data_IF_886489596818
#
_entry.id   IF_886489596818
#
_cell.length_a   1.000
_cell.length_b   1.000
_cell.length_c   1.000
_cell.angle_alpha   90.00
_cell.angle_beta   90.00
_cell.angle_gamma   90.00
#
_symmetry.space_group_name_H-M   'P 1'
#
loop_
_entity.id
_entity.type
_entity.pdbx_description
1 polymer ?
#
# COMPACT_ATOMS: atom_id res chain seq x y z
N UNK A 1 -12.21 -32.42 -45.07
CA UNK A 1 -12.98 -30.76 -45.35
C UNK A 1 -13.33 -31.09 -44.00
N UNK A 2 -13.40 -31.94 -43.03
CA UNK A 2 -13.90 -31.36 -41.30
C UNK A 2 -12.60 -31.67 -40.18
N UNK A 3 -11.37 -31.13 -40.68
CA UNK A 3 -9.78 -31.23 -40.03
C UNK A 3 -9.62 -29.52 -39.97
N UNK A 4 -10.15 -29.09 -40.67
CA UNK A 4 -9.84 -27.55 -40.21
C UNK A 4 -10.92 -26.59 -39.69
N UNK A 5 -12.04 -26.94 -39.69
CA UNK A 5 -12.92 -26.74 -38.43
C UNK A 5 -12.76 -26.79 -37.43
N UNK A 6 -12.49 -28.54 -36.63
CA UNK A 6 -12.07 -28.77 -35.84
C UNK A 6 -11.16 -28.17 -35.18
N UNK A 7 -9.79 -27.71 -36.13
CA UNK A 7 -9.03 -27.41 -35.01
C UNK A 7 -8.66 -25.90 -34.83
N UNK A 8 -10.01 -24.73 -35.72
CA UNK A 8 -10.24 -23.66 -35.50
C UNK A 8 -11.49 -23.43 -34.00
N UNK A 9 -12.46 -24.60 -33.76
CA UNK A 9 -12.86 -24.98 -32.56
C UNK A 9 -11.89 -25.22 -31.51
N UNK A 10 -10.98 -25.93 -31.56
CA UNK A 10 -10.32 -26.29 -30.34
C UNK A 10 -9.10 -25.09 -30.09
N UNK A 11 -8.41 -24.16 -31.01
CA UNK A 11 -8.35 -23.19 -30.41
C UNK A 11 -8.71 -22.11 -29.51
N UNK A 12 -9.87 -22.13 -30.62
CA UNK A 12 -10.88 -21.31 -29.79
C UNK A 12 -10.83 -21.69 -28.26
N UNK A 13 -11.75 -22.84 -28.09
CA UNK A 13 -11.71 -23.36 -26.36
C UNK A 13 -10.28 -23.07 -25.84
N UNK A 14 -9.17 -23.41 -26.22
CA UNK A 14 -7.89 -22.92 -25.45
C UNK A 14 -7.60 -22.20 -25.42
N UNK A 15 -8.23 -20.66 -26.20
CA UNK A 15 -8.02 -19.73 -25.99
C UNK A 15 -9.02 -18.98 -24.91
N UNK A 16 -10.32 -19.33 -25.06
CA UNK A 16 -10.96 -19.00 -24.03
C UNK A 16 -10.85 -19.96 -22.59
N UNK A 17 -10.08 -20.96 -22.53
CA UNK A 17 -9.95 -21.04 -21.22
C UNK A 17 -8.76 -20.02 -20.88
N UNK A 18 -7.83 -19.92 -21.59
CA UNK A 18 -6.23 -19.13 -21.57
C UNK A 18 -7.04 -17.88 -20.94
N UNK A 19 -7.75 -17.11 -21.49
CA UNK A 19 -8.10 -16.01 -21.08
C UNK A 19 -9.09 -15.55 -19.48
N UNK A 20 -9.02 -16.97 -19.02
CA UNK A 20 -9.73 -17.14 -17.87
C UNK A 20 -8.61 -17.10 -16.66
N UNK A 21 -7.91 -16.86 -16.82
CA UNK A 21 -6.67 -17.19 -15.62
C UNK A 21 -5.64 -15.80 -15.28
N UNK A 22 -6.44 -14.97 -16.81
CA UNK A 22 -5.08 -13.86 -16.25
C UNK A 22 -5.80 -12.59 -15.56
N UNK A 23 -6.73 -12.37 -14.82
CA UNK A 23 -6.92 -11.18 -13.96
C UNK A 23 -6.86 -11.69 -12.20
N UNK A 24 -6.37 -12.22 -11.74
CA UNK A 24 -5.54 -12.09 -10.43
C UNK A 24 -4.54 -10.62 -10.38
N UNK A 25 -5.37 -9.42 -10.17
CA UNK A 25 -3.96 -8.31 -9.87
C UNK A 25 -4.21 -9.18 -8.10
N UNK A 26 -2.28 -9.37 -7.61
CA UNK A 26 -2.36 -9.80 -6.57
C UNK A 26 -2.89 -8.81 -4.88
N UNK A 27 -3.71 -9.95 -4.74
CA UNK A 27 -4.25 -8.57 -3.13
C UNK A 27 -3.65 -9.44 -1.77
N UNK A 28 -2.87 -8.29 -1.36
CA UNK A 28 -2.91 -9.11 -0.18
C UNK A 28 -3.77 -9.36 0.90
N UNK A 29 -3.80 -11.02 1.67
CA UNK A 29 -4.46 -11.32 2.15
C UNK A 29 -5.67 -10.96 3.34
N UNK A 30 -7.06 -11.46 3.52
CA UNK A 30 -7.49 -10.10 4.92
C UNK A 30 -6.52 -10.79 6.35
N UNK A 31 -6.20 -9.72 6.61
CA UNK A 31 -5.32 -10.05 7.97
C UNK A 31 -5.94 -11.12 9.53
N UNK A 32 -5.29 -11.89 9.72
CA UNK A 32 -6.04 -12.31 11.32
C UNK A 32 -5.11 -11.84 12.37
N UNK A 33 -6.26 -11.36 13.14
CA UNK A 33 -6.08 -10.76 14.54
C UNK A 33 -6.12 -11.82 15.57
N UNK A 34 -5.34 -12.26 16.61
CA UNK A 34 -5.02 -12.92 17.78
C UNK A 34 -4.87 -12.19 18.93
N UNK A 35 -5.76 -12.32 19.50
CA UNK A 35 -5.68 -11.60 20.74
C UNK A 35 -5.26 -12.30 21.95
N UNK A 36 -4.11 -12.41 22.82
CA UNK A 36 -3.95 -13.74 23.80
C UNK A 36 -4.14 -12.83 25.50
N UNK A 37 -4.09 -14.15 26.17
CA UNK A 37 -5.47 -13.61 26.97
C UNK A 37 -4.67 -13.15 28.37
N UNK A 38 -3.39 -12.77 28.21
CA UNK A 38 -2.86 -12.29 29.79
C UNK A 38 -2.21 -10.76 29.04
N UNK A 39 -2.04 -10.37 28.11
CA UNK A 39 -1.32 -8.89 27.24
C UNK A 39 -1.25 -9.56 25.59
N UNK A 40 -1.73 -8.53 24.92
CA UNK A 40 -0.92 -8.85 23.85
C UNK A 40 -1.95 -8.79 22.28
N UNK A 41 -1.42 -8.03 21.22
CA UNK A 41 -2.31 -7.97 20.38
C UNK A 41 -0.89 -8.76 19.09
N UNK A 42 -1.23 -9.88 18.35
CA UNK A 42 -1.02 -10.17 17.19
C UNK A 42 -1.91 -10.33 15.77
N UNK A 43 -1.04 -9.77 14.77
CA UNK A 43 -1.31 -9.33 13.44
C UNK A 43 -1.12 -10.15 12.32
N UNK A 44 -1.41 -11.08 11.73
CA UNK A 44 -0.73 -11.55 10.71
C UNK A 44 -1.28 -11.69 9.40
N UNK A 45 -0.57 -12.04 8.25
CA UNK A 45 -0.79 -12.42 6.82
C UNK A 45 -0.50 -13.50 6.48
N UNK A 46 -0.54 -14.39 5.69
CA UNK A 46 -0.02 -15.60 5.34
C UNK A 46 0.98 -14.86 4.39
N UNK A 47 1.87 -15.81 4.23
CA UNK A 47 2.93 -15.61 3.22
C UNK A 47 2.40 -15.78 1.90
N UNK A 48 3.15 -15.63 0.96
CA UNK A 48 3.05 -15.94 -0.76
C UNK A 48 4.17 -15.74 -1.58
N UNK A 49 4.05 -16.23 -2.38
CA UNK A 49 5.63 -16.55 -3.04
C UNK A 49 6.03 -15.03 -3.67
N UNK A 50 7.31 -14.37 -3.41
CA UNK A 50 7.75 -13.20 -3.94
C UNK A 50 7.43 -12.12 -3.41
N UNK A 51 6.84 -12.19 -2.00
CA UNK A 51 6.98 -11.44 -1.08
C UNK A 51 8.17 -11.78 -0.06
N UNK A 52 8.77 -10.02 0.20
CA UNK A 52 10.17 -9.84 0.57
C UNK A 52 10.31 -8.58 1.42
N UNK A 53 8.60 -8.15 1.90
CA UNK A 53 8.86 -7.26 3.10
C UNK A 53 7.45 -6.93 3.51
N UNK A 54 7.24 -6.85 4.47
CA UNK A 54 5.85 -6.34 5.18
C UNK A 54 6.23 -5.47 6.35
N UNK A 55 5.25 -4.60 6.04
CA UNK A 55 5.00 -3.51 7.56
C UNK A 55 3.52 -3.58 7.84
N UNK A 56 3.57 -3.48 9.29
CA UNK A 56 2.25 -2.97 9.87
C UNK A 56 2.26 -1.57 10.70
N UNK A 57 1.13 -1.32 10.31
CA UNK A 57 0.88 0.16 10.82
C UNK A 57 0.09 0.11 11.06
N UNK A 58 -0.18 -0.08 13.00
CA UNK A 58 -1.54 -0.35 13.59
C UNK A 58 -1.66 0.88 14.91
N UNK A 59 -3.04 0.73 15.19
CA UNK A 59 -3.87 2.12 15.95
C UNK A 59 -4.89 1.65 16.49
N UNK A 60 -4.29 2.26 18.30
CA UNK A 60 -5.86 1.73 19.01
C UNK A 60 -6.91 2.82 18.88
N UNK A 61 -8.20 3.03 18.99
CA UNK A 61 -9.24 3.92 19.33
C UNK A 61 -8.89 5.20 18.24
N UNK A 62 -8.24 5.02 17.63
CA UNK A 62 -7.05 6.54 16.64
C UNK A 62 -7.76 6.61 15.08
N UNK A 63 -8.00 6.96 14.64
CA UNK A 63 -7.71 5.94 12.69
C UNK A 63 -6.92 6.67 11.86
N UNK A 64 -5.64 5.83 11.44
CA UNK A 64 -4.31 5.87 10.94
C UNK A 64 -4.84 6.55 9.56
N UNK A 65 -5.61 7.31 8.88
CA UNK A 65 -6.35 8.24 7.76
C UNK A 65 -6.04 9.61 8.23
N UNK A 66 -6.06 10.24 9.67
CA UNK A 66 -6.13 10.94 9.87
C UNK A 66 -4.92 11.69 10.98
N UNK A 67 -4.36 10.50 11.56
CA UNK A 67 -2.92 10.86 12.18
C UNK A 67 -1.55 9.62 12.14
N UNK A 68 -0.53 9.87 12.83
CA UNK A 68 0.18 8.86 13.16
C UNK A 68 -0.22 7.67 13.85
N UNK A 69 0.16 6.38 12.99
CA UNK A 69 0.01 5.11 13.94
C UNK A 69 0.58 4.84 15.14
N UNK A 70 0.10 4.12 16.58
CA UNK A 70 0.49 4.03 18.03
C UNK A 70 2.28 3.27 17.44
N UNK A 71 1.51 1.97 16.12
CA UNK A 71 2.50 1.36 16.01
C UNK A 71 3.12 1.30 14.18
N UNK A 72 4.23 1.17 14.30
CA UNK A 72 4.66 0.96 12.85
C UNK A 72 5.67 0.16 13.24
N UNK A 73 5.46 -1.33 12.34
CA UNK A 73 6.88 -2.56 12.57
C UNK A 73 7.41 -2.75 11.07
N UNK A 74 8.62 -2.94 11.10
CA UNK A 74 9.03 -3.52 9.66
C UNK A 74 9.25 -5.48 10.18
N UNK A 75 8.92 -6.10 8.99
CA UNK A 75 8.91 -7.38 9.48
C UNK A 75 9.97 -8.02 8.83
N UNK A 76 10.88 -8.66 8.52
CA UNK A 76 11.70 -9.01 8.44
C UNK A 76 12.29 -10.53 8.07
N UNK A 77 11.09 -11.38 7.17
CA UNK A 77 10.91 -12.81 6.89
C UNK A 77 9.74 -12.93 7.56
N UNK A 78 9.02 -14.12 7.12
CA UNK A 78 8.07 -14.89 7.51
C UNK A 78 8.72 -15.97 8.96
N UNK A 79 7.42 -16.64 9.21
CA UNK A 79 8.04 -17.67 10.46
C UNK A 79 6.30 -18.53 10.86
N UNK A 80 6.66 -19.53 9.95
CA UNK A 80 5.49 -20.62 9.76
C UNK A 80 5.01 -20.24 8.63
N UNK A 81 5.57 -19.66 7.74
CA UNK A 81 4.31 -19.25 6.51
C UNK A 81 3.40 -17.69 6.84
N UNK A 82 3.57 -17.41 7.85
CA UNK A 82 2.80 -16.26 8.19
C UNK A 82 4.21 -15.14 8.55
N UNK A 83 3.70 -13.89 7.58
CA UNK A 83 4.36 -12.46 8.53
C UNK A 83 3.64 -11.68 9.39
N UNK A 84 4.49 -11.67 11.07
CA UNK A 84 3.30 -11.32 12.15
C UNK A 84 4.36 -10.44 12.60
N UNK A 85 3.15 -9.34 13.24
CA UNK A 85 3.25 -8.29 13.96
C UNK A 85 2.84 -8.99 15.51
N UNK A 86 3.86 -8.83 16.41
CA UNK A 86 3.37 -9.15 17.88
C UNK A 86 3.64 -8.25 18.61
N UNK A 87 2.69 -7.46 19.89
CA UNK A 87 3.47 -6.63 20.92
C UNK A 87 2.62 -7.25 21.92
N UNK A 88 3.50 -8.18 22.96
CA UNK A 88 2.65 -8.71 24.52
C UNK A 88 2.45 -7.11 25.15
N UNK A 89 3.19 -5.96 25.64
CA UNK A 89 2.79 -4.76 25.97
C UNK A 89 1.24 -4.47 25.62
N UNK A 90 0.38 -4.74 24.54
CA UNK A 90 -0.54 -3.96 24.01
C UNK A 90 -1.99 -4.46 25.31
N UNK A 91 -2.47 -4.12 25.47
CA UNK A 91 -3.76 -4.16 26.62
C UNK A 91 -5.03 -3.50 25.61
N UNK A 92 -5.95 -4.63 25.48
CA UNK A 92 -7.03 -4.45 24.83
C UNK A 92 -8.40 -4.84 25.35
N UNK A 93 -9.19 -3.89 25.62
CA UNK A 93 -10.03 -4.12 25.91
C UNK A 93 -11.59 -4.05 25.09
N UNK A 94 -12.79 -5.17 25.59
CA UNK A 94 -14.05 -5.43 24.85
C UNK A 94 -14.34 -3.94 24.37
N UNK A 95 -14.58 -3.97 23.30
CA UNK A 95 -15.19 -2.64 22.70
C UNK A 95 -14.02 -1.51 21.95
N UNK A 96 -12.47 -1.78 22.36
CA UNK A 96 -11.85 -1.65 21.37
C UNK A 96 -11.46 -1.59 20.02
N UNK A 97 -11.28 -0.57 19.50
CA UNK A 97 -11.06 -0.56 18.25
C UNK A 97 -9.82 -0.79 16.83
N UNK A 98 -9.21 -1.70 16.77
CA UNK A 98 -7.99 -1.83 16.09
C UNK A 98 -7.87 -1.48 14.68
N UNK A 99 -7.52 0.43 14.39
CA UNK A 99 -7.07 0.44 12.66
C UNK A 99 -5.92 -0.10 12.42
N UNK A 100 -5.68 -0.26 11.05
CA UNK A 100 -4.69 -0.95 10.64
C UNK A 100 -4.55 -0.40 9.02
N UNK A 101 -3.30 -0.78 8.61
CA UNK A 101 -2.46 -0.71 7.19
C UNK A 101 -1.55 -1.43 6.99
N UNK A 102 -1.57 -2.33 6.41
CA UNK A 102 -0.46 -3.92 5.79
C UNK A 102 0.28 -3.01 4.82
N UNK A 103 1.46 -2.72 4.26
CA UNK A 103 2.25 -2.47 3.54
C UNK A 103 3.05 -3.77 2.68
N UNK A 104 3.45 -4.50 1.71
CA UNK A 104 3.46 -5.66 0.96
C UNK A 104 4.25 -5.04 -0.06
N UNK A 105 5.52 -5.63 -0.12
CA UNK A 105 6.19 -5.61 -1.21
C UNK A 105 6.63 -7.07 -1.62
N UNK A 106 5.98 -7.15 -2.97
CA UNK A 106 6.02 -8.71 -3.71
C UNK A 106 6.42 -8.48 -5.22
N UNK A 107 7.48 -9.05 -5.35
CA UNK A 107 8.39 -8.65 -7.03
C UNK A 107 8.57 -7.91 -6.98
N UNK A 108 9.29 -6.82 -6.03
CA UNK A 108 9.40 -5.25 -6.01
C UNK A 108 8.05 -4.52 -6.07
N UNK A 109 7.01 -5.14 -6.27
CA UNK A 109 6.05 -4.04 -6.73
C UNK A 109 5.13 -3.88 -4.97
N UNK A 110 4.68 -2.59 -5.06
CA UNK A 110 4.12 -2.11 -3.71
C UNK A 110 2.88 -2.31 -3.51
N UNK A 111 2.45 -3.11 -2.56
CA UNK A 111 0.14 -3.57 -2.26
C UNK A 111 0.35 -2.24 -1.12
N UNK A 112 -0.84 -1.70 -1.31
CA UNK A 112 -1.39 -1.58 0.16
C UNK A 112 -2.66 -1.84 0.83
N UNK A 113 -3.02 -3.00 2.14
CA UNK A 113 -3.76 -3.14 2.27
C UNK A 113 -4.42 -2.29 3.34
N UNK A 114 -5.72 -1.42 3.21
CA UNK A 114 -6.28 -0.67 3.99
C UNK A 114 -7.35 -1.43 4.19
N UNK A 115 -8.14 -2.02 5.20
CA UNK A 115 -8.93 -2.78 5.73
C UNK A 115 -9.76 -2.08 6.65
N UNK A 116 -11.23 -2.88 6.59
CA UNK A 116 -11.85 -2.51 7.83
C UNK A 116 -11.34 -2.30 9.34
N UNK A 117 -11.73 -1.69 10.33
CA UNK A 117 -11.29 -1.43 11.47
C UNK A 117 -11.43 -2.90 12.08
N UNK A 118 -10.99 -3.46 13.30
CA UNK A 118 -11.01 -4.24 13.81
C UNK A 118 -11.69 -4.50 15.32
N UNK A 119 -12.84 -4.41 16.10
CA UNK A 119 -13.46 -4.50 16.57
C UNK A 119 -13.38 -5.88 17.91
N UNK A 120 -12.60 -5.43 18.95
CA UNK A 120 -12.29 -6.35 20.18
C UNK A 120 -13.53 -6.61 20.94
N UNK A 121 -14.28 -7.80 20.32
CA UNK A 121 -15.59 -8.62 20.89
C UNK A 121 -15.38 -8.93 22.78
N UNK A 122 -16.49 -8.88 23.13
CA UNK A 122 -16.49 -9.59 24.17
C UNK A 122 -16.41 -11.25 24.45
N UNK A 123 -15.19 -11.79 25.40
CA UNK A 123 -15.53 -12.76 25.84
C UNK A 123 -16.37 -13.71 25.69
N UNK A 124 -17.01 -14.55 24.84
CA UNK A 124 -18.05 -15.66 25.34
C UNK A 124 -16.76 -16.76 25.87
N UNK A 125 -17.61 -16.73 27.18
CA UNK A 125 -17.08 -17.99 28.19
C UNK A 125 -18.09 -19.10 27.46
N UNK A 126 -17.41 -20.11 27.02
CA UNK A 126 -18.04 -21.39 26.76
C UNK A 126 -17.78 -21.63 27.92
N UNK A 127 -18.81 -22.43 28.77
CA UNK A 127 -18.94 -23.15 30.36
C UNK A 127 -17.95 -24.14 29.70
N UNK A 128 -16.92 -24.34 30.36
CA UNK A 128 -15.93 -25.65 30.38
C UNK A 128 -17.10 -26.47 31.45
N UNK A 129 -16.89 -27.91 30.80
CA UNK A 129 -17.21 -29.00 31.80
C UNK A 129 -16.28 -28.74 32.69
N UNK A 130 -16.80 -29.22 33.73
CA UNK A 130 -15.97 -29.04 35.26
C UNK A 130 -14.84 -30.42 35.14
N UNK A 131 -13.83 -30.25 34.88
CA UNK A 131 -12.57 -31.19 35.06
C UNK A 131 -11.57 -30.71 35.88
N UNK A 132 -10.64 -31.38 36.60
CA UNK A 132 -9.87 -31.19 37.76
C UNK A 132 -8.61 -30.29 36.90
N UNK A 133 -7.87 -29.22 37.61
CA UNK A 133 -6.69 -28.54 37.08
C UNK A 133 -5.63 -29.21 36.97
N UNK A 134 -4.92 -29.36 35.69
CA UNK A 134 -3.05 -28.87 36.16
C UNK A 134 -2.18 -28.78 34.18
N UNK A 135 -2.79 -27.57 34.81
CA UNK A 135 -1.61 -26.32 33.65
C UNK A 135 -2.04 -25.00 33.14
N UNK A 136 -0.72 -24.06 33.27
CA UNK A 136 -0.86 -23.12 33.50
C UNK A 136 -1.23 -22.99 31.29
N UNK A 137 -2.27 -23.19 31.12
CA UNK A 137 -2.62 -22.45 29.36
C UNK A 137 -2.33 -21.17 29.13
N UNK A 138 -1.26 -20.82 28.17
CA UNK A 138 -1.07 -19.63 27.71
C UNK A 138 -2.29 -19.29 26.57
N UNK A 139 -3.46 -19.27 26.92
CA UNK A 139 -4.75 -19.55 25.94
C UNK A 139 -4.42 -18.14 25.08
N UNK A 140 -3.99 -17.95 23.87
CA UNK A 140 -4.08 -17.11 22.55
C UNK A 140 -5.78 -17.85 21.67
N UNK A 141 -6.37 -16.93 21.65
CA UNK A 141 -7.85 -16.86 20.57
C UNK A 141 -7.41 -16.31 19.29
N UNK A 142 -7.57 -17.35 18.31
CA UNK A 142 -7.46 -16.67 17.07
C UNK A 142 -8.89 -15.94 16.48
N UNK A 143 -9.33 -14.71 16.68
CA UNK A 143 -10.78 -14.22 16.21
C UNK A 143 -10.69 -14.48 14.28
N UNK A 144 -11.71 -14.92 13.65
CA UNK A 144 -11.97 -15.30 12.43
C UNK A 144 -12.19 -13.32 12.50
N UNK A 145 -11.75 -13.20 11.60
CA UNK A 145 -12.24 -11.69 10.77
C UNK A 145 -13.43 -11.48 10.08
N UNK A 146 -14.48 -11.20 11.19
CA UNK A 146 -15.19 -11.23 10.87
C UNK A 146 -15.79 -9.74 10.13
N UNK A 147 -16.47 -9.70 8.37
CA UNK A 147 -16.38 -8.46 8.19
C UNK A 147 -17.59 -8.10 8.59
N UNK A 148 -17.91 -6.63 9.78
CA UNK A 148 -18.80 -6.13 9.75
C UNK A 148 -19.58 -5.36 8.67
N UNK A 149 -20.21 -5.98 7.94
CA UNK A 149 -21.14 -5.29 7.16
C UNK A 149 -22.04 -4.58 8.14
N UNK A 150 -22.54 -3.17 8.63
CA UNK A 150 -23.27 -2.49 9.39
C UNK A 150 -24.88 -2.73 9.13
N UNK A 151 -25.70 -3.82 8.97
CA UNK A 151 -26.72 -3.84 8.60
C UNK A 151 -27.35 -2.27 8.18
N UNK A 152 -28.57 -2.35 7.10
CA UNK A 152 -29.19 -1.13 7.47
C UNK A 152 -30.29 -1.10 8.07
N UNK A 153 -30.32 -0.14 9.30
CA UNK A 153 -31.68 -0.35 10.18
C UNK A 153 -32.78 -0.05 9.23
N UNK A 154 -33.82 -0.83 9.26
CA UNK A 154 -35.07 -0.69 9.07
C UNK A 154 -35.60 -0.56 9.82
N UNK A 155 -36.19 0.87 10.26
CA UNK A 155 -37.52 1.34 11.47
C UNK A 155 -38.75 1.10 10.42
N UNK A 156 -39.01 -0.04 11.02
CA UNK A 156 -40.81 -0.24 11.08
C UNK A 156 -41.56 0.52 11.55
N UNK A 157 -41.88 1.17 10.98
CA UNK A 157 -42.95 2.41 11.33
C UNK A 157 -44.59 1.83 10.95
N UNK A 158 -45.53 2.14 12.35
CA UNK A 158 -46.80 1.26 11.99
C UNK A 158 -47.65 1.83 10.83
N UNK A 159 -48.92 1.11 10.11
CA UNK A 159 -49.17 1.72 9.01
C UNK A 159 -50.27 2.89 9.71
N UNK A 160 -50.15 4.21 9.17
CA UNK A 160 -50.87 4.74 9.34
C UNK A 160 -51.43 5.18 8.27
N UNK A 161 -53.05 5.41 7.71
CA UNK A 161 -53.82 5.79 6.74
C UNK A 161 -53.23 6.91 6.27
N UNK A 162 -52.91 6.64 4.69
CA UNK A 162 -52.81 8.39 4.29
C UNK A 162 -53.93 8.66 3.81
N UNK A 163 -54.60 10.36 4.19
CA UNK A 163 -55.80 10.74 3.66
C UNK A 163 -54.52 12.14 3.06
N UNK A 164 -54.92 12.76 1.64
CA UNK A 164 -53.63 13.05 0.73
C UNK A 164 -53.41 14.84 1.47
N UNK A 165 -53.08 15.61 2.09
CA UNK A 165 -52.52 16.47 2.14
C UNK A 165 -50.87 16.94 1.53
N UNK A 166 -51.81 17.88 0.43
CA UNK A 166 -50.30 19.07 0.00
C UNK A 166 -49.83 19.94 1.16
N UNK A 167 -48.51 19.63 0.97
CA UNK A 167 -47.74 20.98 1.50
C UNK A 167 -46.36 20.76 0.86
N UNK A 168 -45.51 21.50 0.32
CA UNK A 168 -44.10 21.49 -0.12
C UNK A 168 -43.48 22.12 0.94
N UNK A 169 -42.38 20.77 2.29
CA UNK A 169 -40.85 21.55 2.83
C UNK A 169 -40.47 22.65 2.02
N UNK A 170 -39.65 23.55 2.56
CA UNK A 170 -38.31 23.79 2.31
C UNK A 170 -37.20 23.11 2.80
N UNK A 171 -36.47 23.35 1.51
CA UNK A 171 -35.71 22.27 0.77
C UNK A 171 -34.27 22.93 2.05
N UNK A 172 -34.04 21.79 2.77
CA UNK A 172 -33.12 21.54 4.03
C UNK A 172 -31.84 22.45 3.83
N UNK A 173 -31.66 23.71 4.00
CA UNK A 173 -30.31 24.11 3.80
C UNK A 173 -29.19 24.41 5.25
N UNK A 174 -29.47 23.33 5.84
CA UNK A 174 -28.78 22.54 6.74
C UNK A 174 -27.62 21.73 6.06
N UNK A 175 -28.31 20.44 5.76
CA UNK A 175 -27.41 19.83 5.21
C UNK A 175 -26.50 19.87 4.42
N UNK A 176 -26.63 20.90 3.22
CA UNK A 176 -25.99 21.54 2.72
C UNK A 176 -24.98 22.91 2.92
N UNK A 177 -25.04 23.17 4.13
CA UNK A 177 -23.98 24.02 4.82
C UNK A 177 -22.96 22.82 5.49
N UNK A 178 -23.39 22.21 6.54
CA UNK A 178 -22.38 20.95 6.68
C UNK A 178 -21.61 20.10 5.82
N UNK A 179 -22.14 20.08 4.24
CA UNK A 179 -21.43 19.62 3.28
C UNK A 179 -20.26 20.12 3.09
N UNK A 180 -20.97 21.70 2.69
CA UNK A 180 -19.86 22.62 2.44
C UNK A 180 -18.76 23.11 3.42
N UNK A 181 -18.68 23.40 4.73
CA UNK A 181 -18.20 23.76 5.70
C UNK A 181 -17.37 22.61 5.65
N UNK A 182 -17.60 20.70 5.22
CA UNK A 182 -17.00 20.27 5.74
C UNK A 182 -15.90 19.48 4.43
N UNK A 183 -16.28 20.21 3.75
CA UNK A 183 -15.23 20.09 1.97
C UNK A 183 -14.53 21.38 2.05
N UNK A 184 -14.60 22.84 2.71
CA UNK A 184 -13.95 23.46 2.96
C UNK A 184 -12.59 23.23 3.80
N UNK A 185 -13.01 22.46 4.90
CA UNK A 185 -12.28 22.33 5.92
C UNK A 185 -11.07 21.07 5.38
N UNK A 186 -11.44 20.35 4.65
CA UNK A 186 -10.70 19.12 3.91
C UNK A 186 -10.13 20.14 3.10
N UNK A 187 -10.36 20.71 2.07
CA UNK A 187 -9.47 21.59 1.62
C UNK A 187 -8.23 22.20 1.87
N UNK A 188 -8.98 23.16 3.08
CA UNK A 188 -7.60 23.84 4.00
C UNK A 188 -6.44 23.10 4.73
N UNK A 189 -6.81 21.95 5.29
CA UNK A 189 -6.05 20.54 5.43
C UNK A 189 -4.94 19.81 4.51
N UNK A 190 -5.44 19.97 3.14
CA UNK A 190 -4.57 19.64 1.99
C UNK A 190 -4.03 20.73 1.98
N UNK A 191 -4.29 21.76 1.94
CA UNK A 191 -3.08 23.10 1.53
C UNK A 191 -2.52 23.43 2.23
N UNK A 192 -2.49 22.92 3.65
CA UNK A 192 -1.44 23.18 4.88
C UNK A 192 -0.96 22.03 4.78
N UNK A 193 -1.37 20.77 4.43
CA UNK A 193 -0.31 19.55 3.99
C UNK A 193 0.86 19.95 2.82
N UNK A 194 0.20 20.83 1.57
CA UNK A 194 0.85 21.57 0.65
C UNK A 194 2.17 22.60 1.06
N UNK A 195 2.08 23.37 2.08
CA UNK A 195 2.60 24.01 2.72
C UNK A 195 3.79 23.56 3.49
N UNK A 196 3.57 22.52 4.26
CA UNK A 196 4.33 21.88 5.12
C UNK A 196 5.26 21.06 4.27
N UNK A 197 4.90 20.29 2.87
CA UNK A 197 6.18 19.75 1.97
C UNK A 197 6.28 20.80 1.63
N UNK A 198 6.26 22.35 1.68
CA UNK A 198 6.76 23.34 1.00
C UNK A 198 8.51 23.54 1.64
N UNK A 199 8.15 23.75 3.31
CA UNK A 199 8.71 24.41 3.85
C UNK A 199 10.39 23.43 4.02
N UNK A 200 9.80 21.51 3.99
CA UNK A 200 10.47 20.53 3.83
C UNK A 200 11.65 20.46 2.84
N UNK A 201 10.70 21.22 1.32
CA UNK A 201 11.42 21.57 0.29
C UNK A 201 12.05 22.66 0.48
N UNK A 202 12.21 23.51 0.99
CA UNK A 202 13.30 24.92 1.23
C UNK A 202 14.19 24.64 2.24
N UNK A 203 13.81 23.57 3.29
CA UNK A 203 15.05 23.00 4.34
C UNK A 203 15.85 21.86 3.37
N UNK A 204 15.32 21.23 1.89
CA UNK A 204 16.22 20.44 0.92
C UNK A 204 16.95 21.46 0.02
N UNK A 205 16.70 22.73 0.09
CA UNK A 205 16.88 23.69 -0.65
C UNK A 205 18.48 24.57 0.04
N UNK A 206 18.27 24.95 1.21
CA UNK A 206 19.19 25.61 1.87
C UNK A 206 20.39 25.21 2.22
N UNK A 207 20.81 23.53 1.95
CA UNK A 207 21.55 22.64 2.92
C UNK A 207 23.08 22.88 1.03
N UNK A 208 23.63 23.40 1.26
CA UNK A 208 24.55 23.60 0.12
C UNK A 208 25.65 22.52 1.41
N UNK A 209 26.12 21.24 -0.02
CA UNK A 209 26.61 21.66 -0.94
C UNK A 209 25.49 20.39 -1.59
N UNK A 210 25.06 21.10 -2.73
CA UNK A 210 24.38 19.97 -3.78
C UNK A 210 24.75 18.66 -4.01
N UNK A 211 25.30 17.65 -3.09
CA UNK A 211 25.86 16.72 -3.76
C UNK A 211 24.26 15.93 -4.27
N UNK A 212 24.93 15.28 -5.26
CA UNK A 212 24.01 13.88 -5.65
C UNK A 212 25.31 12.45 -5.95
N UNK A 213 24.62 11.68 -5.88
CA UNK A 213 25.18 10.08 -5.89
C UNK A 213 24.55 9.13 -6.94
N UNK A 214 25.48 8.87 -7.92
CA UNK A 214 25.42 7.67 -9.28
C UNK A 214 26.08 6.41 -8.66
N UNK A 215 25.39 5.65 -9.08
CA UNK A 215 25.94 3.92 -8.14
C UNK A 215 25.95 3.34 -9.48
N UNK A 216 26.75 2.41 -9.84
CA UNK A 216 26.53 1.25 -11.00
C UNK A 216 27.49 0.66 -11.26
N UNK A 217 27.56 -0.05 -12.55
CA UNK A 217 28.75 -0.45 -12.95
C UNK A 217 29.23 0.45 -13.92
N UNK A 218 30.10 1.43 -13.40
CA UNK A 218 31.31 2.92 -13.61
C UNK A 218 32.37 1.87 -14.19
N UNK A 219 32.61 1.99 -15.51
CA UNK A 219 33.84 1.41 -15.84
C UNK A 219 35.10 2.30 -15.59
N UNK A 220 36.07 1.30 -14.88
CA UNK A 220 37.56 2.26 -14.35
C UNK A 220 38.16 3.22 -15.82
N UNK A 221 37.86 3.31 -17.02
CA UNK A 221 38.41 3.99 -17.55
C UNK A 221 37.36 5.86 -17.82
N UNK A 222 37.84 6.72 -17.83
CA UNK A 222 37.47 7.78 -17.39
C UNK A 222 37.36 9.01 -16.10
N UNK A 223 37.44 10.48 -16.49
CA UNK A 223 37.06 11.33 -15.37
C UNK A 223 35.71 11.01 -15.13
N UNK A 224 35.81 10.89 -13.20
CA UNK A 224 34.65 10.77 -13.11
C UNK A 224 33.11 11.51 -13.65
N UNK A 225 33.86 13.30 -13.75
CA UNK A 225 33.23 14.18 -14.34
C UNK A 225 32.34 14.13 -15.37
N UNK A 226 33.54 13.45 -16.29
CA UNK A 226 32.83 13.69 -18.09
C UNK A 226 32.02 12.39 -17.68
N UNK A 227 31.79 11.16 -16.96
CA UNK A 227 30.88 9.92 -16.88
C UNK A 227 29.96 10.70 -16.19
N UNK A 228 29.45 11.41 -15.48
CA UNK A 228 28.51 11.69 -14.79
C UNK A 228 27.96 12.71 -15.73
N UNK A 229 28.57 14.17 -16.61
CA UNK A 229 27.88 14.64 -17.32
C UNK A 229 27.66 13.39 -18.51
N UNK A 230 27.56 12.94 -18.89
CA UNK A 230 27.29 11.77 -20.11
C UNK A 230 26.46 11.00 -19.62
N UNK A 231 26.20 10.86 -18.27
CA UNK A 231 24.94 10.16 -17.96
C UNK A 231 24.10 10.70 -17.73
N UNK A 232 24.46 12.02 -17.43
CA UNK A 232 22.85 12.80 -16.96
C UNK A 232 22.44 13.28 -18.51
N UNK A 233 23.19 13.57 -19.91
CA UNK A 233 22.51 14.02 -21.11
C UNK A 233 22.18 12.57 -21.57
N UNK A 234 22.68 11.59 -21.41
CA UNK A 234 21.85 10.31 -22.51
C UNK A 234 20.97 9.72 -21.66
N UNK A 235 21.14 9.51 -20.29
CA UNK A 235 20.35 9.19 -19.81
C UNK A 235 18.67 9.83 -19.23
N UNK A 236 19.07 11.45 -18.74
CA UNK A 236 17.86 12.30 -18.49
C UNK A 236 17.71 13.25 -19.65
N UNK A 237 18.01 13.09 -20.42
CA UNK A 237 18.54 14.14 -21.66
C UNK A 237 18.40 15.82 -21.03
N UNK A 238 19.36 15.88 -19.62
CA UNK A 238 19.89 16.81 -19.04
C UNK A 238 21.39 16.87 -19.42
N UNK A 239 21.46 18.61 -20.52
CA UNK A 239 23.11 19.46 -20.47
C UNK A 239 23.70 19.57 -18.91
N UNK A 240 23.37 18.97 -17.94
CA UNK A 240 23.60 20.12 -16.66
C UNK A 240 25.01 20.10 -16.37
N UNK A 241 25.85 20.82 -16.36
CA UNK A 241 27.45 20.67 -15.89
C UNK A 241 27.55 21.00 -14.03
N UNK A 242 28.43 19.88 -13.83
CA UNK A 242 28.48 19.31 -12.84
C UNK A 242 30.01 20.48 -11.99
N UNK A 243 29.83 20.63 -10.72
CA UNK A 243 31.32 21.21 -10.71
C UNK A 243 32.35 20.50 -10.31
N UNK A 244 32.12 19.55 -9.33
CA UNK A 244 33.51 18.51 -8.78
C UNK A 244 32.11 17.21 -8.95
N UNK A 245 33.91 15.95 -9.18
CA UNK A 245 32.77 14.69 -8.73
C UNK A 245 33.85 13.67 -8.63
N UNK A 246 33.93 13.06 -7.86
CA UNK A 246 35.09 12.03 -7.19
C UNK A 246 33.87 10.36 -7.09
N UNK A 247 34.92 9.64 -7.48
CA UNK A 247 34.81 8.07 -7.50
C UNK A 247 35.23 7.15 -6.16
N UNK A 248 34.58 6.97 -5.44
CA UNK A 248 34.71 5.70 -4.65
C UNK A 248 34.25 4.56 -4.91
N UNK A 249 34.71 3.66 -5.16
CA UNK A 249 34.28 2.07 -5.78
C UNK A 249 33.85 2.51 -7.26
N UNK A 250 32.45 1.71 -6.96
CA UNK A 250 31.19 1.87 -7.96
C UNK A 250 30.36 3.24 -7.86
N UNK A 251 30.67 4.01 -6.74
CA UNK A 251 29.90 5.25 -6.96
C UNK A 251 30.55 6.32 -7.09
N UNK A 252 29.76 7.16 -7.58
CA UNK A 252 30.40 8.47 -8.19
C UNK A 252 29.81 9.68 -7.20
N UNK A 253 29.87 10.32 -6.44
CA UNK A 253 29.74 11.71 -5.61
C UNK A 253 29.61 13.07 -6.63
N UNK A 254 28.95 13.60 -6.71
CA UNK A 254 29.33 14.68 -7.89
C UNK A 254 28.29 16.19 -6.62
N UNK A 255 28.95 17.34 -7.44
CA UNK A 255 28.36 18.31 -6.75
C UNK A 255 28.11 19.18 -8.52
N UNK A 256 26.54 20.11 -7.95
CA UNK A 256 25.85 21.06 -8.85
C UNK A 256 26.00 22.21 -8.59
N UNK A 257 26.22 23.16 -9.43
CA UNK A 257 26.38 24.59 -8.80
C UNK A 257 24.94 25.08 -7.98
N UNK A 258 24.33 24.71 -8.62
CA UNK A 258 22.41 25.28 -8.37
C UNK A 258 21.50 24.20 -7.77
N UNK A 259 20.70 24.69 -7.17
CA UNK A 259 19.69 23.93 -6.39
C UNK A 259 18.50 23.59 -7.68
N UNK A 260 17.94 24.66 -8.65
CA UNK A 260 17.67 24.02 -9.71
C UNK A 260 18.25 23.19 -10.43
N UNK A 261 19.37 22.77 -10.60
CA UNK A 261 20.08 22.20 -11.45
C UNK A 261 19.53 20.56 -10.51
N UNK A 262 19.77 20.71 -9.05
CA UNK A 262 19.53 19.14 -8.75
C UNK A 262 17.93 18.89 -8.59
N UNK A 263 16.54 19.66 -8.35
CA UNK A 263 15.51 19.83 -9.10
C UNK A 263 15.19 19.31 -10.19
N UNK A 264 15.82 19.83 -11.19
CA UNK A 264 15.84 19.31 -12.80
C UNK A 264 16.16 18.06 -12.61
N UNK A 265 17.37 17.52 -12.45
CA UNK A 265 17.65 15.67 -12.52
C UNK A 265 17.01 15.25 -11.69
N UNK A 266 16.15 15.80 -9.91
CA UNK A 266 15.40 14.96 -9.88
C UNK A 266 14.18 14.19 -10.30
N UNK A 267 13.64 15.54 -10.94
CA UNK A 267 12.01 15.53 -11.61
C UNK A 267 12.06 14.51 -13.07
N UNK A 268 13.37 14.44 -13.75
CA UNK A 268 13.77 13.87 -14.77
C UNK A 268 14.10 12.06 -14.25
N UNK A 269 14.65 12.24 -13.61
CA UNK A 269 15.38 10.85 -12.68
C UNK A 269 13.90 9.90 -12.66
N UNK A 270 12.82 10.85 -11.71
CA UNK A 270 11.36 10.25 -11.21
C UNK A 270 10.53 9.99 -12.74
N UNK A 271 10.53 11.02 -13.76
CA UNK A 271 9.84 10.55 -14.94
C UNK A 271 10.55 9.18 -15.55
N UNK A 272 11.61 9.01 -15.61
CA UNK A 272 12.06 7.79 -16.14
C UNK A 272 11.97 6.61 -15.50
N UNK A 273 11.82 6.47 -14.45
CA UNK A 273 11.68 5.50 -13.25
C UNK A 273 10.19 5.11 -13.13
N UNK A 274 9.02 5.86 -13.92
CA UNK A 274 7.79 5.42 -13.97
C UNK A 274 7.79 5.38 -15.38
N UNK A 275 8.43 5.46 -16.40
CA UNK A 275 8.36 4.74 -17.87
C UNK A 275 8.93 3.91 -17.92
N UNK A 276 10.06 3.26 -17.48
CA UNK A 276 11.14 1.86 -17.16
C UNK A 276 9.48 0.77 -16.57
N UNK A 277 9.06 1.43 -15.35
CA UNK A 277 8.15 0.40 -14.54
C UNK A 277 6.85 0.35 -15.79
N UNK A 278 6.52 1.14 -16.44
CA UNK A 278 5.00 1.10 -17.28
C UNK A 278 5.90 0.37 -18.99
N UNK A 279 7.12 0.65 -19.33
CA UNK A 279 7.80 -0.57 -20.40
C UNK A 279 8.07 -1.61 -19.68
N UNK A 280 8.26 -2.36 -18.69
CA UNK A 280 8.88 -3.33 -18.28
C UNK A 280 7.02 -3.88 -17.94
N UNK A 281 6.03 -3.55 -17.23
CA UNK A 281 4.60 -3.81 -17.60
C UNK A 281 4.18 -4.06 -19.14
N UNK A 282 4.38 -3.64 -20.17
CA UNK A 282 4.20 -3.64 -21.60
C UNK A 282 4.81 -4.74 -22.05
N UNK A 283 6.32 -5.00 -21.77
CA UNK A 283 7.18 -5.99 -22.47
C UNK A 283 6.53 -7.22 -21.43
N UNK A 284 6.95 -7.25 -20.43
CA UNK A 284 6.00 -8.71 -19.64
C UNK A 284 4.48 -8.98 -20.03
N UNK A 285 3.89 -8.22 -20.67
CA UNK A 285 2.55 -8.23 -20.92
C UNK A 285 2.81 -8.87 -22.73
N UNK A 286 3.87 -8.61 -23.81
CA UNK A 286 4.05 -8.80 -24.93
C UNK A 286 4.75 -9.92 -24.81
N UNK A 287 5.88 -10.44 -23.72
CA UNK A 287 6.73 -11.53 -24.15
C UNK A 287 5.63 -12.69 -23.60
N UNK A 288 4.74 -12.55 -22.55
CA UNK A 288 4.12 -13.24 -22.40
C UNK A 288 2.81 -14.09 -23.67
N UNK A 289 2.82 -12.89 -24.13
CA UNK A 289 1.86 -13.54 -25.60
C UNK A 289 2.92 -13.85 -26.57
N UNK A 290 4.41 -13.62 -26.92
CA UNK A 290 5.17 -14.03 -28.15
C UNK A 290 5.05 -15.55 -27.45
N UNK A 291 5.76 -15.66 -25.85
CA UNK A 291 6.07 -17.04 -25.50
C UNK A 291 4.68 -18.06 -25.72
N UNK A 292 3.54 -17.51 -25.51
CA UNK A 292 2.24 -18.57 -25.81
C UNK A 292 2.05 -18.27 -27.17
N UNK A 293 2.15 -17.87 -28.34
CA UNK A 293 2.74 -18.00 -29.63
C UNK A 293 3.61 -19.21 -29.96
N UNK A 294 4.49 -19.19 -29.33
CA UNK A 294 5.72 -20.43 -29.82
C UNK A 294 5.79 -21.24 -29.00
N UNK A 295 4.32 -21.59 -28.12
CA UNK A 295 4.15 -23.20 -27.50
C UNK A 295 2.56 -23.58 -28.11
N UNK A 296 1.96 -23.16 -28.69
CA UNK A 296 1.09 -23.35 -29.95
C UNK A 296 1.65 -23.80 -31.38
#
# INVERSE_FOLDING_TARGET
>A
MYCCEMLKSILGFFCLMYCFETNSCYRIPHPTFTICNKRGLEVSIPDDKGINFVVFYISINKNIERGYPHYRQYVNGEVHGKWTFTKAAIKLKPGDVVYHKIFVRRYNIRYLYAGTPFVVSERVHQPKPAHPISQPEDDCYEFPAVATTIPPTTTNIPPTTRTPGNNANPLDCSLFSNTVLKILADTQKELEGVKNNQEAILEMASVQPYHLRLSGLVTELGRPKEIVESVLLEKLDSNVKIKNATKVGTTITFELFTFEQKLDIFKRAKKIKLIEDLSYRIYRMLSNVIYVIMLC
#
